data_IF_284663032197
#
_entry.id   IF_284663032197
#
_cell.length_a   1.000
_cell.length_b   1.000
_cell.length_c   1.000
_cell.angle_alpha   90.00
_cell.angle_beta   90.00
_cell.angle_gamma   90.00
#
_symmetry.space_group_name_H-M   'P 1'
#
loop_
_entity.id
_entity.type
_entity.pdbx_description
1 polymer ?
#
# COMPACT_ATOMS: atom_id res chain seq x y z
N UNK A 1 -19.68 -8.97 16.49
CA UNK A 1 -18.81 -8.69 15.52
C UNK A 1 -20.08 -6.81 15.20
N UNK A 2 -19.43 -6.02 15.64
CA UNK A 2 -20.48 -4.54 15.57
C UNK A 2 -20.11 -4.21 13.98
N UNK A 3 -20.83 -2.51 13.93
CA UNK A 3 -21.30 -2.67 12.42
C UNK A 3 -19.86 -1.77 12.20
N UNK A 4 -19.26 -1.65 13.22
CA UNK A 4 -18.08 -0.67 12.92
C UNK A 4 -16.82 -1.15 12.97
N UNK A 5 -16.72 -2.82 13.29
CA UNK A 5 -15.77 -3.71 12.86
C UNK A 5 -15.71 -4.11 11.58
N UNK A 6 -17.19 -4.54 10.80
CA UNK A 6 -17.35 -5.17 9.52
C UNK A 6 -17.19 -3.93 8.25
N UNK A 7 -17.12 -2.30 8.93
CA UNK A 7 -16.64 -1.26 7.64
C UNK A 7 -15.30 -1.36 7.80
N UNK A 8 -14.68 -1.66 8.70
CA UNK A 8 -13.17 -1.76 8.72
C UNK A 8 -12.52 -2.97 8.42
N UNK A 9 -12.99 -4.20 8.38
CA UNK A 9 -12.49 -5.39 7.66
C UNK A 9 -11.56 -5.02 6.57
N UNK A 10 -11.95 -4.40 5.51
CA UNK A 10 -11.14 -4.23 4.11
C UNK A 10 -9.79 -3.99 4.57
N UNK A 11 -9.80 -2.60 5.24
CA UNK A 11 -8.71 -1.75 5.84
C UNK A 11 -7.89 -2.53 6.64
N UNK A 12 -8.21 -3.43 7.48
CA UNK A 12 -7.62 -4.39 8.20
C UNK A 12 -6.84 -5.81 7.71
N UNK A 13 -7.65 -6.06 6.53
CA UNK A 13 -7.15 -7.03 5.32
C UNK A 13 -6.07 -6.63 4.99
N UNK A 14 -6.31 -5.38 4.24
CA UNK A 14 -5.32 -4.48 3.36
C UNK A 14 -3.88 -4.64 4.22
N UNK A 15 -4.10 -3.89 5.49
CA UNK A 15 -2.82 -3.60 6.40
C UNK A 15 -1.77 -4.98 6.23
N UNK A 16 -3.16 -6.12 7.25
CA UNK A 16 -2.55 -7.21 7.04
C UNK A 16 -1.19 -8.29 5.84
N UNK A 17 -1.52 -7.77 4.58
CA UNK A 17 -1.54 -8.12 3.54
C UNK A 17 -0.58 -7.39 2.50
N UNK A 18 -0.43 -5.90 3.05
CA UNK A 18 1.04 -5.23 2.60
C UNK A 18 1.66 -5.31 3.71
N UNK A 19 1.46 -5.44 4.97
CA UNK A 19 2.56 -6.07 6.13
C UNK A 19 3.39 -7.45 5.76
N UNK A 20 2.28 -8.93 5.54
CA UNK A 20 3.26 -9.51 4.76
C UNK A 20 3.63 -9.26 3.42
N UNK A 21 3.72 -8.65 2.49
CA UNK A 21 4.22 -8.51 0.98
C UNK A 21 5.73 -7.37 1.44
N UNK A 22 5.21 -6.88 2.22
CA UNK A 22 6.61 -6.02 2.48
C UNK A 22 7.10 -6.73 2.98
N UNK A 23 7.03 -8.02 3.92
CA UNK A 23 8.14 -8.51 4.75
C UNK A 23 8.87 -9.37 3.67
N UNK A 24 8.19 -9.70 2.35
CA UNK A 24 8.81 -10.62 1.19
C UNK A 24 9.59 -9.70 0.24
N UNK A 25 9.03 -8.20 0.31
CA UNK A 25 9.77 -7.48 -0.73
C UNK A 25 10.29 -6.17 0.10
N UNK A 26 11.52 -6.43 0.72
CA UNK A 26 11.80 -5.37 1.60
C UNK A 26 12.32 -3.84 1.22
N UNK A 27 12.53 -3.93 0.37
CA UNK A 27 12.46 -2.12 -0.36
C UNK A 27 11.02 -1.75 -0.86
N UNK A 28 10.28 -2.99 -0.59
CA UNK A 28 9.12 -1.81 -1.45
C UNK A 28 8.43 -1.21 0.15
N UNK A 29 7.75 -0.01 -1.06
CA UNK A 29 6.71 0.56 0.23
C UNK A 29 5.21 0.90 -0.65
N UNK A 30 4.62 0.67 0.40
CA UNK A 30 2.88 1.12 0.30
C UNK A 30 2.39 2.06 1.10
N UNK A 31 1.52 2.58 0.34
CA UNK A 31 0.87 4.14 0.26
C UNK A 31 -1.05 3.79 0.57
N UNK A 32 -1.66 4.48 1.38
CA UNK A 32 -3.03 4.89 0.73
C UNK A 32 -3.43 6.40 0.51
N UNK A 33 -3.90 6.25 -0.80
CA UNK A 33 -4.53 7.65 -1.08
C UNK A 33 -5.76 7.56 -1.17
N UNK A 34 -6.24 8.66 -2.14
CA UNK A 34 -7.66 9.20 -2.67
C UNK A 34 -8.60 9.04 -1.38
N UNK A 35 -9.39 9.09 -1.84
CA UNK A 35 -10.53 9.29 -0.71
C UNK A 35 -10.86 8.19 0.68
N UNK A 36 -10.00 7.46 0.59
CA UNK A 36 -10.04 5.91 2.03
C UNK A 36 -8.96 7.04 3.18
N UNK A 37 -8.02 8.08 2.58
CA UNK A 37 -7.38 8.55 3.59
C UNK A 37 -8.16 9.54 4.59
N UNK A 38 -9.12 10.23 3.78
CA UNK A 38 -10.23 10.96 4.40
C UNK A 38 -11.09 10.41 5.13
N UNK A 39 -11.83 9.56 4.23
CA UNK A 39 -13.18 9.35 5.24
C UNK A 39 -13.23 7.62 4.74
N UNK A 40 -12.33 7.12 5.50
CA UNK A 40 -12.01 5.10 5.38
C UNK A 40 -13.54 4.33 5.81
N UNK A 41 -14.05 4.92 6.88
CA UNK A 41 -15.29 4.53 6.98
C UNK A 41 -16.42 4.05 5.91
N UNK A 42 -16.48 5.10 5.08
CA UNK A 42 -17.69 5.84 3.98
C UNK A 42 -16.58 5.38 2.68
N UNK A 43 -15.60 4.88 2.47
CA UNK A 43 -15.26 4.20 1.10
C UNK A 43 -15.18 3.08 0.92
N UNK A 44 -16.10 3.34 -0.52
CA UNK A 44 -16.68 1.84 -0.91
C UNK A 44 -15.06 1.29 -2.03
N UNK A 45 -14.14 1.88 -2.22
CA UNK A 45 -12.80 1.24 -2.19
C UNK A 45 -11.59 1.89 -1.95
N UNK A 46 -10.23 1.32 -2.15
CA UNK A 46 -9.32 2.08 -1.47
C UNK A 46 -8.07 1.87 -1.95
N UNK A 47 -7.78 2.86 -2.18
CA UNK A 47 -6.69 3.44 -3.77
C UNK A 47 -5.12 2.95 -2.86
N UNK A 48 -4.40 2.26 -3.16
CA UNK A 48 -3.07 1.61 -2.70
C UNK A 48 -1.61 1.78 -3.75
N UNK A 49 -0.83 2.31 -3.67
CA UNK A 49 0.27 2.87 -4.17
C UNK A 49 1.19 1.56 -3.91
N UNK A 50 1.67 1.33 -4.52
CA UNK A 50 2.96 0.02 -4.25
C UNK A 50 4.30 1.01 -5.20
N UNK A 51 5.41 1.39 -4.23
CA UNK A 51 6.54 1.54 -4.88
C UNK A 51 7.97 -0.05 -5.07
N UNK A 52 8.16 -0.49 -5.93
CA UNK A 52 9.47 -0.75 -5.84
C UNK A 52 10.48 -0.67 -7.12
N UNK A 53 11.55 -1.43 -6.61
CA UNK A 53 12.77 -1.32 -7.18
C UNK A 53 12.91 -1.65 -8.46
N UNK A 54 13.11 -3.16 -8.70
CA UNK A 54 12.58 -3.71 -10.26
C UNK A 54 11.93 -4.08 -10.82
N UNK A 55 11.22 -4.51 -11.89
CA UNK A 55 10.19 -5.07 -12.34
C UNK A 55 9.60 -6.23 -12.33
N UNK A 56 10.62 -7.53 -11.54
CA UNK A 56 10.86 -8.26 -11.01
C UNK A 56 9.63 -8.08 -9.27
N UNK A 57 10.38 -7.62 -8.82
CA UNK A 57 9.11 -6.92 -7.30
C UNK A 57 8.06 -6.51 -8.14
N UNK A 58 7.86 -5.54 -9.08
CA UNK A 58 6.44 -4.72 -9.26
C UNK A 58 5.94 -5.80 -9.39
N UNK A 59 6.01 -7.11 -10.57
CA UNK A 59 5.24 -8.00 -10.85
C UNK A 59 4.96 -8.75 -9.37
N UNK A 60 5.93 -9.17 -8.80
CA UNK A 60 5.62 -10.13 -7.58
C UNK A 60 4.55 -8.99 -6.73
N UNK A 61 4.53 -8.18 -6.57
CA UNK A 61 3.71 -7.33 -5.95
C UNK A 61 2.11 -7.61 -6.13
N UNK A 62 2.05 -7.85 -7.51
CA UNK A 62 1.08 -7.74 -8.09
C UNK A 62 0.20 -9.44 -7.86
N UNK A 63 1.37 -10.45 -7.97
CA UNK A 63 0.81 -11.49 -7.59
C UNK A 63 0.32 -12.25 -6.22
N UNK A 64 1.46 -11.51 -5.29
CA UNK A 64 1.14 -11.58 -3.88
C UNK A 64 -0.22 -10.76 -3.64
N UNK A 65 -0.32 -9.37 -3.67
CA UNK A 65 -1.62 -9.09 -3.53
C UNK A 65 -3.07 -9.76 -4.26
N UNK A 66 -3.06 -10.77 -5.44
CA UNK A 66 -3.96 -10.89 -5.79
C UNK A 66 -5.26 -11.50 -5.06
N UNK A 67 -4.96 -11.67 -4.34
CA UNK A 67 -6.04 -12.41 -3.24
C UNK A 67 -6.74 -11.42 -2.10
N UNK A 68 -5.70 -10.50 -2.14
CA UNK A 68 -6.71 -9.41 -1.14
C UNK A 68 -8.07 -8.25 -2.16
N UNK A 69 -6.89 -8.16 -3.61
CA UNK A 69 -7.81 -7.40 -4.31
C UNK A 69 -8.49 -8.08 -4.99
N UNK A 70 -8.79 -9.61 -5.54
CA UNK A 70 -10.13 -9.90 -5.89
C UNK A 70 -11.24 -9.97 -4.59
N UNK A 71 -11.04 -10.19 -3.39
CA UNK A 71 -12.00 -9.95 -2.21
C UNK A 71 -12.31 -8.42 -1.80
N UNK A 72 -11.49 -7.50 -2.10
CA UNK A 72 -11.57 -6.45 -1.42
C UNK A 72 -11.53 -5.27 -2.68
N UNK A 73 -12.45 -3.93 -2.84
CA UNK A 73 -12.33 -3.14 -3.98
C UNK A 73 -10.87 -2.11 -3.69
N UNK A 74 -9.95 -3.02 -3.66
CA UNK A 74 -8.59 -2.11 -3.94
C UNK A 74 -8.01 -2.22 -5.48
N UNK A 75 -7.83 -0.53 -5.49
CA UNK A 75 -6.83 0.03 -6.84
C UNK A 75 -5.46 0.08 -6.76
N UNK A 76 -5.04 -1.03 -7.33
CA UNK A 76 -3.56 -1.18 -6.86
C UNK A 76 -2.72 -0.60 -7.99
N UNK A 77 -2.43 0.93 -7.53
CA UNK A 77 -0.94 1.02 -8.55
C UNK A 77 0.53 0.43 -8.20
N UNK A 78 1.38 0.29 -8.64
CA UNK A 78 2.39 0.08 -8.74
C UNK A 78 3.31 0.54 -9.93
N UNK A 79 4.31 1.06 -8.75
CA UNK A 79 5.15 2.02 -9.99
C UNK A 79 6.69 1.84 -9.15
N UNK A 80 7.82 2.06 -10.66
CA UNK A 80 9.03 2.59 -9.96
C UNK A 80 9.16 3.74 -9.01
N UNK A 81 10.69 3.74 -8.14
CA UNK A 81 11.16 4.58 -7.50
C UNK A 81 11.24 5.87 -8.70
N UNK A 82 11.52 5.36 -9.71
CA UNK A 82 12.01 7.22 -10.70
C UNK A 82 10.34 7.54 -11.50
N UNK A 83 9.45 6.53 -11.81
CA UNK A 83 7.65 6.89 -12.23
C UNK A 83 7.40 7.88 -10.94
N UNK A 84 7.69 7.11 -9.79
CA UNK A 84 6.83 8.12 -8.26
C UNK A 84 7.75 9.61 -8.28
N UNK A 85 9.38 9.27 -8.53
CA UNK A 85 9.78 10.97 -8.59
C UNK A 85 9.65 11.72 -9.31
N UNK A 86 9.14 11.03 -10.55
CA UNK A 86 8.21 12.04 -11.91
C UNK A 86 7.27 12.55 -11.57
N UNK A 87 6.29 12.09 -10.87
CA UNK A 87 4.80 12.29 -10.88
C UNK A 87 5.10 13.06 -9.12
N UNK A 88 6.32 13.29 -8.64
CA UNK A 88 6.06 13.51 -7.41
C UNK A 88 4.62 12.85 -6.77
N UNK A 89 4.34 11.92 -6.94
CA UNK A 89 2.64 10.98 -6.83
C UNK A 89 2.31 11.11 -5.33
N UNK A 90 3.67 11.05 -4.33
CA UNK A 90 3.19 10.46 -3.02
C UNK A 90 3.05 11.77 -1.97
N UNK A 91 3.70 13.59 -2.67
CA UNK A 91 3.82 14.44 -2.58
C UNK A 91 2.19 14.97 -2.93
N UNK A 92 2.07 15.07 -4.24
CA UNK A 92 0.60 15.23 -5.11
C UNK A 92 -0.78 14.74 -4.70
N UNK A 93 -0.49 13.61 -4.36
CA UNK A 93 -1.77 12.57 -3.61
C UNK A 93 -1.86 12.76 -1.98
N UNK A 94 -0.96 13.25 -1.55
CA UNK A 94 -0.55 13.31 0.57
C UNK A 94 -0.89 11.59 -0.05
N UNK A 95 -0.12 11.10 0.09
CA UNK A 95 -0.04 9.74 0.10
C UNK A 95 0.32 9.25 1.62
N UNK A 96 -0.95 8.37 2.59
CA UNK A 96 -0.34 8.03 3.89
C UNK A 96 -0.01 6.68 3.90
N UNK A 97 1.56 6.46 3.93
CA UNK A 97 1.97 5.23 4.41
C UNK A 97 1.45 3.98 4.97
N UNK A 98 0.97 2.85 4.60
CA UNK A 98 0.32 1.81 4.74
C UNK A 98 1.15 0.48 6.40
N UNK A 99 2.35 0.93 6.26
CA UNK A 99 3.37 0.25 6.92
C UNK A 99 4.54 1.28 7.12
N UNK A 100 5.12 0.69 8.29
CA UNK A 100 6.24 1.55 8.59
C UNK A 100 7.11 1.48 8.46
N UNK A 101 7.76 1.81 7.12
CA UNK A 101 9.05 1.38 6.63
C UNK A 101 10.37 1.44 7.74
N UNK A 102 10.71 0.07 7.69
CA UNK A 102 11.80 0.09 9.30
C UNK A 102 12.51 0.82 8.44
N UNK A 103 12.87 1.44 9.45
CA UNK A 103 13.97 2.74 9.16
C UNK A 103 15.30 2.26 9.66
N UNK A 104 15.92 1.46 8.44
CA UNK A 104 17.66 1.21 8.86
C UNK A 104 18.31 2.21 9.42
N UNK A 105 18.52 2.56 10.56
CA UNK A 105 19.23 3.44 10.75
C UNK A 105 20.83 2.82 9.98
N UNK A 106 21.12 3.91 9.79
CA UNK A 106 22.67 3.64 9.16
C UNK A 106 23.43 4.43 10.18
N UNK A 107 23.73 3.35 11.03
CA UNK A 107 25.02 3.41 12.06
C UNK A 107 26.27 4.27 11.08
N UNK A 108 26.50 4.99 10.89
CA UNK A 108 27.40 5.60 10.14
C UNK A 108 28.54 5.56 11.37
N UNK A 109 29.67 4.58 11.21
CA UNK A 109 30.64 4.70 12.59
C UNK A 109 31.62 5.82 13.00
#
# INVERSE_FOLDING_TARGET
MTNDELALAPLNDLKREVERVGKLIPNSKFYLFGSAVTHPKACPDFDVLAVADTHEEQMRIFDEMHDVCSTWPIDLLVMSPAEEAECDFVQAQSCHPLFPTSVVTSHIP
#
